data_IF_478060955464
#
_entry.id   IF_478060955464
#
_cell.length_a   1.000
_cell.length_b   1.000
_cell.length_c   1.000
_cell.angle_alpha   90.00
_cell.angle_beta   90.00
_cell.angle_gamma   90.00
#
_symmetry.space_group_name_H-M   'P 1'
#
loop_
_entity.id
_entity.type
_entity.pdbx_description
1 polymer ?
#
# COMPACT_ATOMS: atom_id res chain seq x y z
N UNK A 1 -21.24 4.80 0.13
CA UNK A 1 -21.85 3.69 -0.77
C UNK A 1 -20.54 3.36 -1.06
N UNK A 2 -20.34 1.86 -0.92
CA UNK A 2 -18.94 1.06 -2.21
C UNK A 2 -19.47 -0.02 -3.27
N UNK A 3 -19.49 0.20 -4.41
CA UNK A 3 -19.79 -0.09 -5.05
C UNK A 3 -18.14 -1.26 -5.91
N UNK A 4 -18.52 -2.57 -5.27
CA UNK A 4 -17.45 -3.54 -6.23
C UNK A 4 -17.90 -3.71 -7.62
N UNK A 5 -17.01 -3.34 -8.79
CA UNK A 5 -17.12 -3.91 -9.89
C UNK A 5 -16.17 -4.63 -10.29
N UNK A 6 -16.74 -5.92 -11.53
CA UNK A 6 -15.51 -6.45 -11.86
C UNK A 6 -15.83 -7.81 -12.30
N UNK A 7 -16.28 -8.61 -13.57
CA UNK A 7 -16.60 -9.55 -13.95
C UNK A 7 -16.07 -10.76 -13.75
N UNK A 8 -15.25 -10.68 -13.08
CA UNK A 8 -13.96 -11.49 -12.57
C UNK A 8 -13.93 -11.77 -10.97
N UNK A 9 -14.71 -10.88 -10.27
CA UNK A 9 -14.80 -10.61 -8.63
C UNK A 9 -15.72 -11.47 -8.31
N UNK A 10 -15.45 -12.33 -6.90
CA UNK A 10 -16.59 -13.07 -6.57
C UNK A 10 -16.13 -12.58 -4.96
N UNK A 11 -17.35 -13.35 -4.28
CA UNK A 11 -17.47 -13.00 -2.54
C UNK A 11 -16.63 -14.14 -2.47
N UNK A 12 -15.60 -13.72 -0.89
CA UNK A 12 -15.15 -15.07 0.19
C UNK A 12 -16.37 -15.82 -0.19
N UNK A 13 -15.75 -17.04 -0.12
CA UNK A 13 -16.29 -18.43 0.22
C UNK A 13 -17.33 -18.85 -0.82
N UNK A 14 -17.14 -18.42 -1.76
CA UNK A 14 -17.51 -18.82 -3.45
C UNK A 14 -16.17 -19.33 -4.23
N UNK A 15 -16.71 -20.95 -4.58
CA UNK A 15 -15.72 -22.15 -5.14
C UNK A 15 -15.25 -21.23 -6.08
N UNK A 16 -13.79 -21.18 -6.65
CA UNK A 16 -13.37 -20.54 -7.38
C UNK A 16 -13.15 -21.34 -8.68
N UNK A 17 -13.17 -20.30 -9.69
CA UNK A 17 -12.89 -20.83 -11.38
C UNK A 17 -11.66 -20.15 -11.37
N UNK A 18 -11.08 -20.26 -12.41
CA UNK A 18 -9.91 -19.93 -13.26
C UNK A 18 -9.93 -18.47 -13.57
N UNK A 19 -9.47 -17.61 -12.71
CA UNK A 19 -9.85 -16.41 -13.56
C UNK A 19 -10.28 -15.22 -12.42
N UNK A 20 -11.44 -16.16 -11.36
CA UNK A 20 -11.66 -15.19 -10.30
C UNK A 20 -10.77 -14.63 -9.29
N UNK A 21 -11.01 -13.37 -8.80
CA UNK A 21 -10.55 -12.41 -7.97
C UNK A 21 -11.69 -12.37 -6.47
N UNK A 22 -11.33 -12.52 -5.64
CA UNK A 22 -12.07 -12.87 -4.34
C UNK A 22 -11.88 -10.89 -3.99
N UNK A 23 -13.17 -10.26 -3.89
CA UNK A 23 -13.46 -8.87 -3.91
C UNK A 23 -12.44 -8.64 -2.20
N UNK A 24 -11.60 -8.20 -1.81
CA UNK A 24 -10.79 -7.98 -0.70
C UNK A 24 -10.81 -6.35 -0.86
N UNK A 25 -11.30 -5.58 -1.41
CA UNK A 25 -10.62 -3.72 -1.68
C UNK A 25 -12.22 -3.23 -0.99
N UNK A 26 -12.81 -3.56 -1.18
CA UNK A 26 -14.80 -2.99 -0.92
C UNK A 26 -14.58 -3.20 0.29
N UNK A 27 -14.21 -4.43 1.40
CA UNK A 27 -13.88 -4.47 2.69
C UNK A 27 -13.12 -3.70 3.55
N UNK A 28 -11.82 -3.78 2.75
CA UNK A 28 -10.91 -2.92 3.09
C UNK A 28 -11.29 -1.48 3.48
N UNK A 29 -12.17 -0.96 2.17
CA UNK A 29 -12.83 0.04 2.48
C UNK A 29 -13.85 0.51 3.25
N UNK A 30 -14.54 -0.41 3.37
CA UNK A 30 -15.50 -0.74 3.97
C UNK A 30 -15.06 -0.07 6.13
N UNK A 31 -14.04 -0.94 6.23
CA UNK A 31 -13.12 -0.99 7.36
C UNK A 31 -12.50 0.74 7.37
N UNK A 32 -11.82 1.24 6.45
CA UNK A 32 -11.24 2.58 6.32
C UNK A 32 -12.06 3.61 7.04
N UNK A 33 -13.26 3.86 6.22
CA UNK A 33 -14.35 4.51 6.05
C UNK A 33 -15.20 4.51 7.30
N UNK A 34 -15.50 3.48 8.19
CA UNK A 34 -15.70 2.98 9.58
C UNK A 34 -14.58 3.97 10.43
N UNK A 35 -13.45 3.44 10.29
CA UNK A 35 -12.22 4.05 11.19
C UNK A 35 -12.06 5.61 11.12
N UNK A 36 -12.85 6.14 9.57
CA UNK A 36 -12.65 7.74 9.47
C UNK A 36 -13.94 8.19 9.85
N UNK A 37 -14.89 7.93 10.70
CA UNK A 37 -16.35 8.30 11.21
C UNK A 37 -17.21 8.30 10.18
N UNK A 38 -17.42 7.30 9.07
CA UNK A 38 -18.20 7.45 7.89
C UNK A 38 -19.21 6.12 8.05
N UNK A 39 -20.10 6.15 7.96
CA UNK A 39 -20.81 4.84 7.80
C UNK A 39 -20.97 3.83 6.51
N UNK A 40 -20.22 2.97 6.30
CA UNK A 40 -20.19 2.15 4.94
C UNK A 40 -21.27 1.23 4.54
N UNK A 41 -21.69 1.20 3.40
CA UNK A 41 -22.69 0.75 2.68
C UNK A 41 -22.63 -0.02 1.67
N UNK A 42 -21.73 -1.44 1.78
CA UNK A 42 -21.39 -2.46 0.90
C UNK A 42 -22.23 -2.21 -0.18
N UNK A 43 -22.77 -2.43 -1.73
CA UNK A 43 -23.53 -3.22 -2.67
C UNK A 43 -22.77 -4.57 -3.21
N UNK A 44 -23.43 -5.31 -4.03
CA UNK A 44 -23.20 -6.56 -4.31
C UNK A 44 -22.35 -6.53 -5.36
N UNK A 45 -21.38 -6.75 -5.68
CA UNK A 45 -20.83 -6.68 -6.84
C UNK A 45 -21.03 -6.64 -8.20
N UNK A 46 -20.75 -5.59 -8.93
CA UNK A 46 -21.49 -5.16 -10.50
C UNK A 46 -20.53 -5.87 -11.04
N UNK A 47 -20.91 -6.67 -12.54
CA UNK A 47 -20.73 -7.15 -13.43
C UNK A 47 -19.60 -5.92 -14.39
N UNK A 48 -18.65 -6.03 -15.22
CA UNK A 48 -18.37 -4.73 -16.21
C UNK A 48 -19.37 -4.79 -17.11
N UNK A 49 -20.51 -4.16 -16.82
CA UNK A 49 -21.49 -3.60 -18.01
C UNK A 49 -22.03 -2.08 -17.61
N UNK A 50 -22.13 -1.35 -18.60
CA UNK A 50 -22.70 0.28 -18.52
C UNK A 50 -23.52 0.51 -17.80
N UNK A 51 -25.07 -0.14 -18.29
CA UNK A 51 -26.28 -0.08 -17.50
C UNK A 51 -25.98 -0.66 -16.32
N UNK A 52 -25.64 -1.82 -15.87
CA UNK A 52 -25.65 -2.25 -14.77
C UNK A 52 -24.78 -1.08 -13.34
N UNK A 53 -23.84 -0.74 -14.25
CA UNK A 53 -22.85 0.52 -13.49
C UNK A 53 -23.52 1.59 -13.22
N UNK A 54 -24.72 1.96 -13.88
CA UNK A 54 -24.96 2.96 -14.17
C UNK A 54 -26.25 3.07 -13.04
N UNK A 55 -26.57 2.03 -12.91
CA UNK A 55 -28.22 1.60 -12.29
C UNK A 55 -27.43 1.78 -10.48
N UNK A 56 -26.25 1.02 -10.73
CA UNK A 56 -25.97 0.43 -9.08
C UNK A 56 -25.54 1.97 -8.48
N UNK A 57 -24.55 3.07 -9.37
CA UNK A 57 -24.47 4.27 -9.26
C UNK A 57 -25.38 5.60 -9.18
N UNK A 58 -26.77 5.10 -9.82
CA UNK A 58 -27.58 5.97 -8.95
C UNK A 58 -28.08 5.91 -8.35
N UNK A 59 -28.72 4.42 -7.71
CA UNK A 59 -28.70 3.83 -6.33
C UNK A 59 -28.23 4.29 -5.60
N UNK A 60 -27.16 4.48 -5.70
CA UNK A 60 -26.05 4.64 -4.20
C UNK A 60 -25.66 6.06 -4.24
N UNK A 61 -26.14 6.77 -5.29
CA UNK A 61 -26.26 8.11 -4.76
C UNK A 61 -27.53 8.81 -4.50
N UNK A 62 -28.26 8.05 -4.68
CA UNK A 62 -29.45 8.28 -3.97
C UNK A 62 -29.57 8.08 -2.45
N UNK A 63 -28.73 6.90 -2.07
CA UNK A 63 -28.68 6.39 -0.49
C UNK A 63 -27.89 6.98 0.03
N UNK A 64 -27.02 7.81 -0.16
CA UNK A 64 -25.52 8.02 0.94
C UNK A 64 -25.13 9.26 0.06
N UNK A 65 -24.30 9.77 1.27
CA UNK A 65 -23.51 11.15 0.48
C UNK A 65 -22.17 11.26 -0.11
N UNK A 66 -21.59 10.15 -0.22
CA UNK A 66 -20.01 9.88 -1.29
C UNK A 66 -20.55 8.45 -1.31
N UNK A 67 -20.00 8.07 -3.14
CA UNK A 67 -19.92 6.96 -3.82
C UNK A 67 -18.47 6.38 -4.13
N UNK A 68 -18.14 5.26 -3.50
CA UNK A 68 -16.90 4.78 -3.86
C UNK A 68 -17.17 3.75 -5.26
N UNK A 69 -16.85 4.09 -6.24
CA UNK A 69 -16.46 2.33 -7.09
C UNK A 69 -15.22 1.92 -6.95
N UNK A 70 -15.21 0.87 -6.90
CA UNK A 70 -13.69 0.03 -7.13
C UNK A 70 -13.94 -0.80 -8.55
N UNK A 71 -13.07 0.25 -9.55
CA UNK A 71 -12.78 0.05 -10.72
C UNK A 71 -11.64 -0.33 -11.27
N UNK A 72 -11.60 -1.86 -12.02
CA UNK A 72 -10.22 -2.27 -12.43
C UNK A 72 -9.92 -1.33 -12.75
N UNK A 73 -8.32 -1.74 -13.08
CA UNK A 73 -7.17 -0.26 -14.22
C UNK A 73 -7.23 -0.83 -15.27
N UNK A 74 -8.55 -1.09 -16.05
CA UNK A 74 -8.43 -1.82 -17.48
C UNK A 74 -8.84 -0.46 -18.19
N UNK A 75 -8.35 -0.27 -19.29
CA UNK A 75 -9.27 0.45 -19.76
C UNK A 75 -9.91 0.72 -20.61
N UNK A 76 -10.99 -0.19 -21.26
CA UNK A 76 -12.41 -1.10 -20.93
C UNK A 76 -13.04 -0.82 -19.81
N UNK A 77 -12.62 -1.07 -18.51
CA UNK A 77 -13.22 -0.97 -17.72
C UNK A 77 -13.65 0.30 -16.76
N UNK A 78 -11.99 1.35 -16.69
CA UNK A 78 -12.13 2.56 -16.61
C UNK A 78 -13.31 3.43 -17.36
N UNK A 79 -13.52 3.35 -18.82
CA UNK A 79 -14.01 4.06 -19.19
C UNK A 79 -15.77 3.31 -19.45
N UNK A 80 -16.15 2.20 -18.79
CA UNK A 80 -17.45 2.34 -18.15
C UNK A 80 -17.85 3.21 -17.34
N UNK A 81 -16.68 2.88 -16.14
CA UNK A 81 -17.16 3.84 -14.89
C UNK A 81 -17.03 5.67 -15.02
N UNK A 82 -16.39 6.15 -16.03
CA UNK A 82 -16.40 7.19 -16.48
C UNK A 82 -17.42 8.11 -16.89
N UNK A 83 -17.75 7.31 -17.98
CA UNK A 83 -19.06 7.38 -18.85
C UNK A 83 -20.38 7.01 -18.04
N UNK A 84 -20.24 6.47 -17.07
CA UNK A 84 -22.02 6.54 -16.46
C UNK A 84 -21.80 7.49 -15.35
N UNK A 85 -20.71 7.98 -15.04
CA UNK A 85 -20.56 9.04 -14.14
C UNK A 85 -20.79 10.37 -14.84
N UNK A 86 -20.50 10.35 -16.50
CA UNK A 86 -20.56 11.48 -17.34
C UNK A 86 -22.19 11.47 -17.59
N UNK A 87 -22.56 10.27 -17.57
CA UNK A 87 -24.36 10.91 -18.07
C UNK A 87 -25.10 11.41 -16.71
N UNK A 88 -24.97 10.51 -16.08
CA UNK A 88 -25.62 10.90 -14.72
C UNK A 88 -25.02 12.33 -14.43
N UNK A 89 -24.24 12.47 -13.98
CA UNK A 89 -23.67 14.28 -13.61
C UNK A 89 -22.22 14.70 -14.57
N UNK A 90 -21.38 15.18 -13.55
CA UNK A 90 -20.33 15.50 -14.48
C UNK A 90 -19.15 15.20 -13.77
N UNK A 91 -17.99 14.71 -14.62
CA UNK A 91 -16.89 13.96 -14.68
C UNK A 91 -15.82 15.38 -14.56
N UNK A 92 -15.27 15.81 -12.93
CA UNK A 92 -14.48 16.59 -12.72
C UNK A 92 -12.74 16.61 -13.07
N UNK A 93 -12.54 14.86 -12.99
CA UNK A 93 -11.14 14.56 -12.83
C UNK A 93 -11.07 13.41 -13.27
N UNK A 94 -10.09 13.25 -14.54
CA UNK A 94 -10.05 11.51 -15.12
C UNK A 94 -8.89 11.43 -14.85
N UNK A 95 -8.01 10.28 -13.73
CA UNK A 95 -6.63 10.32 -13.64
C UNK A 95 -6.14 11.48 -12.93
N UNK A 96 -4.58 11.21 -12.35
CA UNK A 96 -4.03 12.71 -11.17
C UNK A 96 -2.68 11.50 -11.49
N UNK A 97 -1.85 13.08 -11.13
CA UNK A 97 -0.27 12.78 -11.04
C UNK A 97 0.34 12.05 -10.19
N UNK A 98 -0.11 10.79 -9.61
CA UNK A 98 0.47 9.98 -8.81
C UNK A 98 0.48 8.85 -9.05
N UNK A 99 1.40 8.01 -8.70
CA UNK A 99 1.84 7.08 -7.92
C UNK A 99 2.40 5.77 -7.29
N UNK A 100 1.56 5.01 -6.53
CA UNK A 100 0.62 4.22 -7.75
C UNK A 100 -1.17 5.20 -7.18
N UNK A 101 -2.13 4.80 -8.24
CA UNK A 101 -2.88 5.46 -8.11
C UNK A 101 -3.74 6.60 -9.63
N UNK A 102 -2.72 6.47 -10.43
CA UNK A 102 -3.04 7.38 -11.82
C UNK A 102 -4.50 7.49 -12.20
N UNK A 103 -4.89 6.37 -12.51
CA UNK A 103 -6.92 6.12 -12.78
C UNK A 103 -7.77 6.38 -12.51
N UNK A 104 -7.47 7.07 -11.02
CA UNK A 104 -8.61 7.95 -10.00
C UNK A 104 -9.41 8.92 -11.14
N UNK A 105 -10.82 8.31 -10.77
CA UNK A 105 -11.60 9.30 -11.06
C UNK A 105 -12.28 10.07 -10.18
N UNK A 106 -12.86 11.31 -10.19
CA UNK A 106 -13.61 12.11 -9.29
C UNK A 106 -14.68 12.87 -10.71
N UNK A 107 -15.77 12.26 -9.85
CA UNK A 107 -17.26 13.47 -10.56
C UNK A 107 -18.22 13.64 -9.26
N UNK A 108 -19.17 14.37 -10.02
CA UNK A 108 -20.21 14.75 -8.98
C UNK A 108 -21.85 14.48 -9.57
N UNK A 109 -22.45 14.26 -8.40
CA UNK A 109 -24.05 13.72 -9.04
C UNK A 109 -24.91 14.34 -7.77
N UNK A 110 -25.73 15.18 -8.55
CA UNK A 110 -26.82 15.81 -7.47
C UNK A 110 -26.12 16.56 -5.87
N UNK A 111 -24.72 17.00 -6.71
CA UNK A 111 -24.05 17.76 -5.87
C UNK A 111 -23.33 16.80 -4.59
N UNK A 112 -22.93 16.04 -4.66
CA UNK A 112 -22.49 14.48 -3.82
C UNK A 112 -21.28 13.98 -4.96
N UNK A 113 -20.23 13.88 -3.95
CA UNK A 113 -19.14 13.51 -4.83
C UNK A 113 -19.33 11.98 -5.30
N UNK A 114 -18.45 11.15 -6.83
CA UNK A 114 -18.08 9.84 -7.05
C UNK A 114 -17.00 9.81 -7.15
N UNK A 115 -16.30 8.44 -6.76
CA UNK A 115 -14.84 8.50 -6.79
C UNK A 115 -14.83 7.25 -7.53
N UNK A 116 -14.36 7.32 -8.32
CA UNK A 116 -13.68 5.45 -8.86
C UNK A 116 -12.46 5.23 -8.30
N UNK A 117 -12.49 4.32 -8.02
CA UNK A 117 -10.69 3.70 -7.01
C UNK A 117 -9.98 2.69 -8.08
N UNK A 118 -8.67 2.87 -8.39
CA UNK A 118 -8.26 1.60 -8.87
C UNK A 118 -8.62 0.26 -8.39
N UNK A 119 -8.62 -0.86 -9.11
CA UNK A 119 -9.24 -2.28 -8.58
C UNK A 119 -7.79 -2.76 -7.81
N UNK A 120 -6.89 -2.34 -7.96
CA UNK A 120 -4.93 -2.90 -7.41
C UNK A 120 -5.10 -2.16 -6.40
N UNK A 121 -4.96 -3.81 -5.32
CA UNK A 121 -4.78 -2.61 -3.64
C UNK A 121 -3.98 -1.85 -3.19
N UNK A 122 -2.97 -1.57 -3.96
CA UNK A 122 -1.77 -0.35 -3.16
C UNK A 122 -2.61 0.70 -3.98
N UNK A 123 -2.84 1.05 -5.17
CA UNK A 123 -3.29 2.10 -5.96
C UNK A 123 -4.61 2.73 -5.04
N UNK A 124 -5.93 1.39 -4.76
CA UNK A 124 -6.70 1.45 -3.80
C UNK A 124 -6.56 2.36 -2.81
N UNK A 125 -5.42 1.82 -1.69
CA UNK A 125 -4.70 2.08 -0.40
C UNK A 125 -4.47 3.97 -0.41
N UNK A 126 -3.55 3.98 -1.82
CA UNK A 126 -3.27 5.66 -1.50
C UNK A 126 -4.41 6.55 -2.17
N UNK A 127 -5.03 6.36 -2.70
CA UNK A 127 -5.97 6.99 -3.58
C UNK A 127 -7.18 7.03 -2.39
N UNK A 128 -7.59 6.61 -1.16
CA UNK A 128 -8.59 6.23 -0.35
C UNK A 128 -7.70 7.04 0.69
N UNK A 129 -6.63 7.29 0.78
CA UNK A 129 -5.83 8.07 2.17
C UNK A 129 -5.70 9.30 1.41
N UNK A 130 -5.57 9.39 -0.04
CA UNK A 130 -4.62 10.90 -0.28
C UNK A 130 -6.22 11.67 -0.37
N UNK A 131 -6.85 11.37 -1.00
CA UNK A 131 -8.18 11.03 -2.09
C UNK A 131 -9.67 11.27 -1.15
N UNK A 132 -10.32 9.90 -0.94
CA UNK A 132 -11.22 9.78 -0.20
C UNK A 132 -11.51 10.32 1.52
N UNK A 133 -10.23 9.77 2.05
CA UNK A 133 -10.35 10.60 3.70
C UNK A 133 -10.30 11.66 4.11
N UNK A 134 -10.00 12.87 3.15
CA UNK A 134 -10.18 14.14 3.30
C UNK A 134 -11.44 14.72 2.67
N UNK A 135 -11.84 13.79 1.68
CA UNK A 135 -13.35 13.71 1.35
C UNK A 135 -14.24 13.76 2.35
N UNK A 136 -13.81 12.70 3.69
CA UNK A 136 -14.95 12.06 4.15
C UNK A 136 -14.92 13.44 5.49
N UNK A 137 -13.87 13.75 5.77
CA UNK A 137 -13.08 14.54 6.65
C UNK A 137 -14.17 16.14 6.37
N UNK A 138 -14.01 16.25 5.06
CA UNK A 138 -14.89 17.70 5.03
C UNK A 138 -16.19 17.72 5.25
N UNK A 139 -16.79 16.73 4.91
CA UNK A 139 -18.40 16.50 5.44
C UNK A 139 -18.34 16.75 6.75
N UNK A 140 -17.73 15.70 7.63
CA UNK A 140 -17.87 15.99 8.95
C UNK A 140 -16.93 17.17 9.71
N UNK A 141 -16.84 18.27 8.85
CA UNK A 141 -15.96 19.73 9.54
C UNK A 141 -15.11 19.01 10.20
N UNK A 142 -14.35 18.37 9.48
CA UNK A 142 -12.63 18.19 10.22
C UNK A 142 -11.79 18.38 9.10
N UNK A 143 -10.66 18.45 9.44
CA UNK A 143 -9.27 18.49 9.03
C UNK A 143 -8.28 17.35 8.79
N UNK A 144 -8.02 16.91 8.11
CA UNK A 144 -6.68 15.63 8.00
C UNK A 144 -5.68 16.08 9.26
N UNK A 145 -5.69 14.97 9.83
CA UNK A 145 -4.25 15.55 11.26
C UNK A 145 -3.08 15.26 10.29
N UNK A 146 -2.09 16.21 10.78
CA UNK A 146 -0.84 16.08 10.28
C UNK A 146 -0.02 15.32 9.98
N UNK A 147 0.46 14.62 8.97
CA UNK A 147 0.92 13.04 9.24
C UNK A 147 2.77 13.14 10.25
N UNK A 148 3.15 12.19 10.94
CA UNK A 148 3.71 12.06 11.80
C UNK A 148 4.95 11.91 10.68
N UNK A 149 5.72 12.29 10.58
CA UNK A 149 6.90 12.44 9.87
C UNK A 149 8.42 12.27 10.31
N UNK A 150 9.42 11.17 10.47
CA UNK A 150 10.75 11.25 10.83
C UNK A 150 11.46 11.49 9.98
N UNK A 151 12.71 11.95 9.92
CA UNK A 151 14.06 11.53 9.29
C UNK A 151 14.49 10.35 9.28
N UNK A 152 14.82 9.90 8.22
CA UNK A 152 15.43 8.40 8.20
C UNK A 152 16.48 8.22 6.68
N UNK A 153 17.55 7.81 7.25
CA UNK A 153 18.78 7.83 5.97
C UNK A 153 17.98 6.49 4.96
N UNK A 154 18.02 6.67 4.06
CA UNK A 154 17.91 5.63 2.37
C UNK A 154 19.12 4.80 2.66
N UNK A 155 18.57 3.49 2.58
CA UNK A 155 19.14 2.21 2.29
C UNK A 155 19.57 1.73 1.28
N UNK A 156 19.20 2.57 0.13
CA UNK A 156 19.41 1.95 -1.13
C UNK A 156 18.52 2.48 -1.86
N UNK A 157 19.30 2.79 -3.01
CA UNK A 157 18.86 3.88 -4.39
C UNK A 157 17.03 3.77 -4.33
N UNK A 158 16.36 4.75 -5.00
CA UNK A 158 14.80 5.02 -5.15
C UNK A 158 14.46 5.61 -6.35
N UNK A 159 14.65 4.77 -7.75
CA UNK A 159 14.82 5.52 -8.66
C UNK A 159 13.27 5.88 -8.84
N UNK A 160 12.46 7.02 -9.54
CA UNK A 160 11.54 7.38 -9.78
C UNK A 160 11.24 7.72 -11.23
N UNK A 161 10.26 7.63 -11.36
CA UNK A 161 9.75 8.64 -13.08
C UNK A 161 9.17 9.88 -13.12
N UNK A 162 10.03 11.05 -13.53
CA UNK A 162 9.57 12.10 -14.00
C UNK A 162 7.98 12.24 -14.23
N UNK A 163 6.91 13.22 -13.96
CA UNK A 163 5.51 13.22 -13.95
C UNK A 163 4.34 12.82 -13.08
N UNK A 164 5.45 11.97 -12.06
CA UNK A 164 4.32 11.47 -10.81
C UNK A 164 4.85 11.38 -9.88
N UNK A 165 3.85 12.36 -8.94
CA UNK A 165 4.45 12.26 -7.28
C UNK A 165 4.21 10.83 -6.59
N UNK A 166 5.47 10.27 -6.39
CA UNK A 166 5.26 8.74 -6.32
C UNK A 166 5.38 8.30 -4.77
N UNK A 167 4.10 7.70 -4.14
CA UNK A 167 4.09 7.36 -2.82
C UNK A 167 5.61 5.67 -2.86
N UNK A 168 6.18 5.70 -2.57
CA UNK A 168 7.15 4.60 -2.33
C UNK A 168 6.64 4.32 -0.95
N UNK A 169 6.46 3.27 -0.35
CA UNK A 169 6.42 2.24 0.57
C UNK A 169 7.64 2.02 1.07
N UNK A 170 8.41 2.06 2.66
CA UNK A 170 9.31 1.81 3.19
C UNK A 170 8.85 1.04 4.21
N UNK A 171 9.93 -0.03 4.55
CA UNK A 171 10.24 -0.80 6.01
C UNK A 171 11.39 0.39 6.25
N UNK A 172 11.12 0.89 7.98
CA UNK A 172 11.80 1.49 8.83
C UNK A 172 12.28 0.82 10.01
N UNK A 173 13.48 1.33 9.89
CA UNK A 173 14.63 0.65 11.19
C UNK A 173 14.93 1.84 12.06
N UNK A 174 15.24 1.31 13.31
CA UNK A 174 15.72 2.75 14.43
C UNK A 174 17.35 1.77 14.92
N UNK A 175 18.39 2.44 14.08
CA UNK A 175 19.51 1.50 14.52
C UNK A 175 20.79 2.25 14.65
N UNK A 176 21.68 2.20 16.04
CA UNK A 176 22.58 3.25 16.48
C UNK A 176 22.07 4.91 16.58
N UNK A 177 20.64 5.02 17.21
CA UNK A 177 20.43 6.42 17.21
C UNK A 177 19.72 6.89 16.05
N UNK A 178 19.36 6.38 15.06
CA UNK A 178 18.88 6.99 13.81
C UNK A 178 17.89 5.97 13.15
N UNK A 179 16.86 6.77 12.46
CA UNK A 179 16.05 5.69 11.66
C UNK A 179 16.52 5.47 10.11
N UNK A 180 16.52 4.57 9.84
CA UNK A 180 17.33 4.21 8.49
C UNK A 180 15.77 3.17 7.27
N UNK A 181 15.65 4.12 6.19
CA UNK A 181 14.48 3.96 5.34
C UNK A 181 15.01 2.95 4.32
N UNK A 182 14.39 1.71 4.09
CA UNK A 182 14.53 0.68 3.20
C UNK A 182 13.40 0.39 2.18
N UNK A 183 13.03 0.77 0.87
CA UNK A 183 12.29 1.04 -0.13
C UNK A 183 11.81 -0.51 -0.08
N UNK A 184 10.14 -0.70 0.12
CA UNK A 184 9.66 -2.01 -0.07
C UNK A 184 9.90 -2.24 -1.86
N UNK A 185 9.42 -3.28 -2.09
CA UNK A 185 9.09 -3.84 -3.83
C UNK A 185 7.95 -3.53 -4.73
N UNK A 186 8.08 -2.67 -5.45
CA UNK A 186 7.15 -1.74 -6.42
C UNK A 186 5.88 -2.89 -6.81
N UNK A 187 5.40 -2.30 -7.27
CA UNK A 187 4.27 -2.96 -7.81
C UNK A 187 2.15 -2.54 -7.28
N UNK A 188 1.77 -2.24 -8.22
CA UNK A 188 0.50 -1.83 -7.88
C UNK A 188 -0.55 -3.09 -7.18
N UNK A 189 -0.28 -4.64 -7.71
CA UNK A 189 -0.78 -6.07 -6.72
C UNK A 189 0.00 -6.21 -5.40
N UNK A 190 1.49 -5.76 -4.81
CA UNK A 190 1.73 -6.26 -4.11
C UNK A 190 1.13 -5.18 -2.54
N UNK A 191 0.23 -6.48 -2.31
CA UNK A 191 -0.53 -6.34 -1.32
C UNK A 191 0.24 -6.30 0.75
N UNK A 192 1.16 -7.12 0.08
CA UNK A 192 2.04 -7.75 1.34
C UNK A 192 2.95 -6.45 1.84
N UNK A 193 3.88 -5.73 0.75
CA UNK A 193 4.31 -4.36 0.63
C UNK A 193 3.61 -3.57 1.65
N UNK A 194 2.35 -3.25 1.52
CA UNK A 194 1.51 -2.55 2.46
C UNK A 194 1.58 -2.77 3.64
N UNK A 195 1.33 -4.01 3.87
CA UNK A 195 1.47 -4.75 5.81
C UNK A 195 2.66 -4.55 6.13
N UNK A 196 3.43 -5.07 5.33
CA UNK A 196 4.65 -4.93 5.52
C UNK A 196 5.82 -3.25 6.23
N UNK A 197 4.82 -2.16 5.43
CA UNK A 197 5.44 -0.96 5.44
C UNK A 197 5.13 -0.82 6.83
N UNK A 198 6.46 0.65 7.22
CA UNK A 198 5.98 1.21 8.49
C UNK A 198 6.12 2.67 8.37
N UNK A 199 6.09 3.21 6.92
CA UNK A 199 6.25 4.38 6.36
C UNK A 199 6.03 4.64 4.61
N UNK A 200 5.68 5.87 4.51
CA UNK A 200 5.94 6.12 2.88
C UNK A 200 6.69 6.96 2.63
N UNK A 201 7.83 7.07 1.85
CA UNK A 201 8.44 7.97 1.08
C UNK A 201 7.68 8.91 -0.18
N UNK A 202 7.57 10.06 -0.22
CA UNK A 202 7.18 10.62 -1.19
C UNK A 202 8.56 11.52 -1.78
N UNK A 203 8.25 11.18 -3.23
CA UNK A 203 8.88 11.61 -4.39
C UNK A 203 8.17 12.43 -5.05
N UNK A 204 8.65 13.65 -5.11
CA UNK A 204 7.96 14.69 -5.98
C UNK A 204 8.33 14.66 -8.08
N UNK A 205 7.24 14.73 -8.35
CA UNK A 205 7.02 14.65 -9.80
C UNK A 205 8.12 15.20 -10.26
N UNK A 206 9.31 16.07 -9.94
CA UNK A 206 10.70 16.47 -10.61
C UNK A 206 11.56 15.86 -10.30
N UNK A 207 11.54 14.69 -9.41
CA UNK A 207 12.90 14.28 -9.30
C UNK A 207 13.07 12.78 -9.48
N UNK A 208 13.89 12.50 -10.45
CA UNK A 208 13.87 11.09 -10.88
C UNK A 208 14.31 10.16 -10.00
N UNK A 209 14.74 10.54 -8.67
CA UNK A 209 14.69 9.36 -7.65
C UNK A 209 16.22 9.69 -6.81
N UNK A 210 16.09 9.39 -5.47
CA UNK A 210 17.03 9.53 -4.21
C UNK A 210 18.06 8.36 -4.20
N UNK A 211 19.19 9.00 -3.87
CA UNK A 211 20.50 8.13 -3.77
C UNK A 211 20.59 7.58 -2.73
N UNK A 212 21.22 6.17 -1.91
CA UNK A 212 21.69 6.00 -1.07
C UNK A 212 22.09 6.63 0.00
N UNK A 213 21.79 6.65 1.31
CA UNK A 213 22.49 7.32 2.13
C UNK A 213 21.98 8.67 2.56
N UNK A 214 21.40 9.69 1.40
CA UNK A 214 20.11 9.83 1.41
C UNK A 214 19.30 10.40 2.60
N UNK A 215 18.96 11.36 3.09
CA UNK A 215 18.42 11.79 4.56
C UNK A 215 17.18 12.60 4.04
N UNK A 216 15.53 11.28 4.02
CA UNK A 216 14.57 11.51 4.01
C UNK A 216 13.06 11.62 4.44
N UNK A 217 12.51 12.41 4.27
CA UNK A 217 11.06 12.70 5.41
C UNK A 217 10.53 11.29 5.14
N UNK A 218 10.18 10.74 5.89
CA UNK A 218 9.33 9.15 5.90
C UNK A 218 7.86 9.87 6.45
N UNK A 219 6.55 9.52 5.67
CA UNK A 219 5.37 9.56 6.84
C UNK A 219 5.13 8.35 7.77
N UNK A 220 5.18 8.55 9.05
CA UNK A 220 4.90 7.15 9.39
C UNK A 220 3.00 6.31 9.54
N UNK A 221 3.74 4.75 8.94
CA UNK A 221 1.94 3.93 8.92
C UNK A 221 2.46 3.06 10.25
N UNK A 222 3.29 3.28 11.16
CA UNK A 222 3.62 2.62 12.22
C UNK A 222 3.84 3.60 13.41
N UNK A 223 3.54 3.14 14.61
CA UNK A 223 4.34 4.04 15.39
C UNK A 223 5.47 3.85 15.83
N UNK A 224 6.60 5.03 16.09
CA UNK A 224 7.47 5.09 16.25
C UNK A 224 8.07 4.03 17.44
N UNK A 225 7.57 3.29 17.94
CA UNK A 225 7.65 3.06 19.36
C UNK A 225 7.61 1.13 18.87
N UNK A 226 7.12 0.83 18.16
CA UNK A 226 7.25 -0.19 17.79
C UNK A 226 8.32 -0.23 16.75
N UNK A 227 8.59 1.00 15.31
CA UNK A 227 9.59 1.17 14.56
C UNK A 227 10.92 0.82 15.87
N UNK A 228 10.99 1.23 16.81
CA UNK A 228 12.40 1.47 17.51
C UNK A 228 12.19 0.40 18.55
N UNK A 229 11.42 -0.60 18.69
CA UNK A 229 11.75 -1.64 18.86
C UNK A 229 11.58 -3.33 17.94
N UNK A 230 12.08 -2.28 16.88
CA UNK A 230 11.80 -3.88 15.73
C UNK A 230 13.29 -4.04 15.61
N UNK A 231 14.23 -5.45 15.77
CA UNK A 231 15.57 -5.98 15.30
C UNK A 231 15.11 -5.71 13.28
N UNK A 232 15.98 -5.21 13.51
CA UNK A 232 15.95 -5.44 11.90
C UNK A 232 17.58 -5.80 11.75
N UNK A 233 17.16 -7.40 10.42
CA UNK A 233 17.99 -8.54 9.58
C UNK A 233 17.91 -7.95 8.79
N UNK A 234 19.18 -7.77 7.49
CA UNK A 234 19.22 -8.14 6.57
C UNK A 234 20.26 -8.80 5.87
N UNK A 235 20.43 -9.86 5.18
CA UNK A 235 21.16 -10.75 4.63
C UNK A 235 20.27 -12.10 3.90
N UNK A 236 21.11 -13.03 3.62
CA UNK A 236 20.14 -14.44 3.68
C UNK A 236 18.94 -14.58 4.24
N UNK A 237 18.11 -15.42 3.40
CA UNK A 237 17.08 -15.87 3.77
C UNK A 237 17.53 -17.59 4.52
N UNK A 238 17.10 -17.49 5.65
CA UNK A 238 17.04 -18.59 6.33
C UNK A 238 15.53 -18.61 7.40
N UNK A 239 14.91 -19.37 7.07
CA UNK A 239 13.13 -20.32 7.81
C UNK A 239 12.93 -19.82 9.20
N UNK A 240 14.60 -20.26 9.91
CA UNK A 240 14.12 -19.90 11.28
C UNK A 240 14.19 -18.43 11.62
N UNK A 241 14.56 -17.27 10.94
CA UNK A 241 14.39 -16.26 11.16
C UNK A 241 13.24 -16.17 11.41
N UNK A 242 12.38 -16.48 10.85
CA UNK A 242 11.00 -16.15 10.78
C UNK A 242 10.28 -16.92 11.86
N UNK A 243 10.50 -18.16 12.08
CA UNK A 243 10.29 -19.04 13.45
C UNK A 243 10.47 -17.93 14.27
N UNK A 244 11.72 -17.26 14.56
CA UNK A 244 12.52 -16.87 15.53
C UNK A 244 11.37 -15.37 15.77
N UNK A 245 11.13 -14.70 14.92
CA UNK A 245 10.59 -13.71 14.98
C UNK A 245 9.18 -13.81 15.86
N UNK A 246 8.37 -14.51 15.01
CA UNK A 246 7.13 -15.48 15.21
C UNK A 246 7.58 -15.50 16.91
N UNK A 247 8.15 -16.81 17.95
CA UNK A 247 8.65 -16.80 19.01
C UNK A 247 9.01 -15.29 19.96
N UNK A 248 9.79 -14.80 18.98
CA UNK A 248 10.11 -12.93 20.14
C UNK A 248 8.86 -12.39 20.01
N UNK A 249 8.08 -12.56 19.41
CA UNK A 249 6.74 -11.92 19.59
C UNK A 249 5.79 -12.25 20.19
N UNK A 250 5.58 -13.49 20.58
CA UNK A 250 4.16 -14.41 21.03
C UNK A 250 5.24 -14.34 22.66
N UNK A 251 6.50 -14.06 23.13
CA UNK A 251 7.49 -13.96 24.05
C UNK A 251 7.16 -12.33 24.89
N UNK A 252 7.32 -11.59 23.81
CA UNK A 252 7.21 -10.18 24.23
C UNK A 252 6.78 -9.47 23.24
N UNK A 253 5.58 -9.02 22.78
CA UNK A 253 4.80 -8.58 21.90
C UNK A 253 5.43 -6.59 21.72
N UNK A 254 6.07 -6.35 22.81
CA UNK A 254 6.69 -5.31 22.47
C UNK A 254 7.90 -5.40 21.38
N UNK A 255 8.35 -6.31 20.85
CA UNK A 255 9.46 -6.79 20.07
C UNK A 255 8.69 -7.15 18.85
N UNK A 256 9.66 -7.15 17.93
CA UNK A 256 9.27 -7.18 16.40
C UNK A 256 11.02 -7.83 15.71
N UNK A 257 10.48 -8.54 14.54
CA UNK A 257 12.02 -8.67 14.09
C UNK A 257 11.35 -8.85 12.29
N UNK A 258 11.72 -7.71 11.67
CA UNK A 258 11.82 -7.35 9.84
C UNK A 258 13.00 -7.93 9.56
N UNK A 259 12.83 -8.79 8.63
CA UNK A 259 14.03 -9.87 7.87
C UNK A 259 13.84 -8.98 6.84
N UNK A 260 15.12 -8.64 5.44
CA UNK A 260 14.91 -8.04 4.56
C UNK A 260 15.91 -9.15 3.60
N UNK A 261 15.91 -10.21 2.56
CA UNK A 261 16.70 -11.17 1.71
C UNK A 261 17.81 -10.11 1.05
N UNK A 262 18.58 -10.18 1.15
CA UNK A 262 19.89 -9.53 0.31
C UNK A 262 20.79 -9.96 -0.18
N UNK A 263 20.98 -11.75 0.11
CA UNK A 263 22.14 -12.58 0.01
C UNK A 263 23.01 -12.56 1.22
N UNK A 264 24.11 -12.45 1.44
CA UNK A 264 25.47 -13.12 2.42
C UNK A 264 26.22 -11.25 1.97
N UNK A 265 26.70 -11.16 0.71
CA UNK A 265 27.18 -9.84 1.04
C UNK A 265 26.29 -8.74 0.79
N UNK A 266 25.38 -8.65 0.69
CA UNK A 266 24.62 -7.80 1.29
C UNK A 266 23.99 -7.65 1.83
N UNK A 267 24.23 -8.44 3.14
CA UNK A 267 24.07 -8.38 4.39
C UNK A 267 25.34 -7.77 5.43
N UNK A 268 26.42 -8.20 4.55
CA UNK A 268 27.68 -7.63 5.06
C UNK A 268 28.02 -6.42 5.04
N UNK A 269 27.37 -6.26 3.56
CA UNK A 269 27.39 -4.33 3.09
C UNK A 269 26.42 -3.09 4.21
N UNK A 270 25.20 -4.33 4.51
CA UNK A 270 24.30 -3.50 5.17
C UNK A 270 24.80 -3.32 7.09
N UNK A 271 25.31 -4.28 7.35
CA UNK A 271 26.02 -3.92 8.66
C UNK A 271 27.19 -2.90 8.82
N UNK A 272 28.30 -3.43 7.53
CA UNK A 272 28.97 -2.17 7.51
C UNK A 272 28.89 -0.65 7.33
N UNK A 273 27.65 -0.43 6.74
CA UNK A 273 26.80 0.72 6.61
C UNK A 273 26.54 1.06 7.64
N UNK A 274 26.15 0.29 8.82
CA UNK A 274 24.97 0.63 10.12
C UNK A 274 23.83 1.18 9.45
N UNK A 275 22.84 0.04 8.76
CA UNK A 275 21.66 -0.12 8.22
C UNK A 275 20.68 -1.75 8.74
N UNK A 276 21.62 -2.40 9.55
CA UNK A 276 20.79 -3.47 9.75
C UNK A 276 21.41 -3.86 12.02
N UNK A 277 20.72 -4.72 12.31
CA UNK A 277 21.32 -4.83 13.83
C UNK A 277 22.27 -6.32 13.68
N UNK A 278 21.51 -7.00 12.48
CA UNK A 278 22.32 -8.75 12.15
C UNK A 278 21.68 -8.80 10.88
N UNK A 279 23.22 -9.78 10.07
CA UNK A 279 23.25 -9.93 8.89
C UNK A 279 23.25 -11.57 8.93
N UNK A 280 22.18 -12.36 8.66
CA UNK A 280 22.55 -13.62 8.52
C UNK A 280 23.23 -14.36 7.12
N UNK A 281 24.58 -15.19 7.12
CA UNK A 281 25.46 -14.68 5.74
C UNK A 281 25.40 -16.36 5.78
N UNK A 282 25.60 -17.00 4.62
CA UNK A 282 25.76 -18.28 4.34
C UNK A 282 27.14 -18.56 4.18
N UNK A 283 28.17 -19.34 4.82
CA UNK A 283 29.84 -19.70 4.97
C UNK A 283 29.89 -20.80 3.69
N UNK A 284 30.86 -20.29 2.98
CA UNK A 284 31.20 -21.17 1.45
C UNK A 284 32.27 -21.76 2.41
N UNK A 285 32.65 -23.03 2.22
CA UNK A 285 34.28 -23.23 2.41
C UNK A 285 34.76 -23.53 1.24
N UNK A 286 35.89 -22.71 0.80
CA UNK A 286 36.40 -22.33 -0.48
C UNK A 286 37.06 -24.10 -0.75
N UNK A 287 37.54 -24.95 -0.39
CA UNK A 287 38.48 -25.83 -0.58
C UNK A 287 37.30 -27.41 -0.98
N UNK A 288 35.97 -26.77 -0.02
CA UNK A 288 35.34 -28.12 -0.93
C UNK A 288 34.01 -28.46 -1.21
N UNK A 289 33.89 -26.20 -1.50
CA UNK A 289 32.86 -26.03 -2.23
C UNK A 289 31.43 -25.94 -1.18
N UNK A 290 31.68 -26.82 -0.17
CA UNK A 290 30.32 -26.92 0.70
C UNK A 290 29.95 -25.76 1.69
N UNK A 291 28.82 -25.21 1.48
CA UNK A 291 28.39 -24.63 2.35
C UNK A 291 27.63 -24.72 3.22
N UNK A 292 27.71 -23.88 4.61
CA UNK A 292 27.25 -24.03 5.86
C UNK A 292 27.55 -25.61 6.86
N UNK A 293 28.76 -25.93 7.18
CA UNK A 293 28.96 -27.42 8.03
C UNK A 293 28.28 -27.02 9.15
N UNK A 294 27.33 -27.91 9.41
CA UNK A 294 26.42 -27.79 10.62
C UNK A 294 27.85 -28.45 11.79
N UNK A 295 27.46 -27.11 12.25
CA UNK A 295 28.82 -27.39 13.68
C UNK A 295 27.62 -27.73 14.92
N UNK A 296 26.52 -28.36 14.68
CA UNK A 296 25.90 -28.63 16.04
C UNK A 296 26.28 -30.06 15.73
#
# INVERSE_FOLDING_TARGET
GIIPTGTEIVEPGTELKIGDIIDFNSRTFAAQVSEWGGEAKRYGIVRDDFELIKQAVSKANEENDIVLINAGSSAGREDYTSSAVSELGELVIHGVAIKPGKPVMMGIINGKPVIGIPGFPVSAYFVMEEIVKPVIYGFQGLETEADKVVDAVLTRRCMSSLKYHEFVRVKLGYIAGRFVATPLARGAGATMSLVNADGVLEIDQSIEGIEAGTVVKVKLLSSEDKIKNTLVCIGSHDPIIDIAADLLHRKNKKYFLSSSNVGSTGGLMALKTGETHMAPTHLLDMDSGIYNTSYL
#
